data_IF_274359867454
#
_entry.id   IF_274359867454
#
_cell.length_a   1.000
_cell.length_b   1.000
_cell.length_c   1.000
_cell.angle_alpha   90.00
_cell.angle_beta   90.00
_cell.angle_gamma   90.00
#
_symmetry.space_group_name_H-M   'P 1'
#
loop_
_entity.id
_entity.type
_entity.pdbx_description
1 polymer ?
#
# COMPACT_ATOMS: atom_id res chain seq x y z
N UNK A 1 -10.36 -11.31 -0.15
CA UNK A 1 -10.02 -9.63 0.67
C UNK A 1 -8.57 -9.82 1.10
N UNK A 2 -8.17 -8.60 0.55
CA UNK A 2 -6.41 -8.47 0.44
C UNK A 2 -6.02 -8.85 2.21
N UNK A 3 -4.94 -9.46 2.32
CA UNK A 3 -4.67 -8.97 3.64
C UNK A 3 -2.98 -8.01 3.64
N UNK A 4 -2.98 -7.28 4.45
CA UNK A 4 -1.83 -6.02 4.23
C UNK A 4 -1.28 -6.82 5.07
N UNK A 5 -1.02 -7.64 6.07
CA UNK A 5 -0.32 -7.86 7.41
C UNK A 5 1.31 -8.58 6.77
N UNK A 6 0.80 -9.37 5.19
CA UNK A 6 1.34 -10.17 4.74
C UNK A 6 2.42 -9.60 3.86
N UNK A 7 2.11 -7.74 3.72
CA UNK A 7 2.72 -7.08 3.19
C UNK A 7 4.36 -7.13 3.40
N UNK A 8 5.12 -7.40 2.79
CA UNK A 8 6.69 -7.28 3.70
C UNK A 8 6.81 -5.69 3.79
N UNK A 9 7.29 -5.22 5.03
CA UNK A 9 7.26 -3.94 5.38
C UNK A 9 5.95 -3.41 6.80
N UNK A 10 4.98 -4.20 6.47
CA UNK A 10 3.88 -3.23 6.75
C UNK A 10 4.24 -3.66 8.62
N UNK A 11 5.06 -4.41 9.28
CA UNK A 11 4.96 -5.00 10.45
C UNK A 11 6.01 -3.66 11.27
N UNK A 12 6.93 -3.14 10.23
CA UNK A 12 7.82 -1.82 11.01
C UNK A 12 7.27 -0.34 10.53
N UNK A 13 5.60 -0.56 10.33
CA UNK A 13 5.13 0.89 10.40
C UNK A 13 4.72 1.16 11.43
N UNK A 14 4.59 2.51 11.65
CA UNK A 14 3.89 3.42 13.06
C UNK A 14 2.35 2.41 12.57
N UNK A 15 1.34 2.39 14.19
CA UNK A 15 0.20 2.36 13.84
C UNK A 15 -0.51 2.98 12.88
N UNK A 16 -0.17 4.34 12.95
CA UNK A 16 -1.25 5.51 11.73
C UNK A 16 -0.79 5.23 10.70
N UNK A 17 0.24 4.79 10.60
CA UNK A 17 1.10 4.46 8.92
C UNK A 17 0.35 2.97 8.30
N UNK A 18 -0.19 2.51 9.36
CA UNK A 18 -0.65 0.50 8.93
C UNK A 18 -2.12 1.13 8.98
N UNK A 19 -2.61 1.64 8.90
CA UNK A 19 -4.25 2.29 9.13
C UNK A 19 -4.13 2.89 7.96
N UNK A 20 -3.33 3.64 7.15
CA UNK A 20 -3.25 4.68 6.02
C UNK A 20 -3.09 3.61 5.14
N UNK A 21 -2.35 2.66 5.52
CA UNK A 21 -1.84 0.94 4.33
C UNK A 21 -2.91 0.32 3.86
N UNK A 22 -3.96 0.14 4.92
CA UNK A 22 -4.72 -0.55 5.20
C UNK A 22 -6.39 -0.17 4.47
N UNK A 23 -6.32 1.18 4.52
CA UNK A 23 -7.42 2.00 3.79
C UNK A 23 -6.66 1.96 2.13
N UNK A 24 -5.41 2.35 2.18
CA UNK A 24 -5.07 2.29 0.56
C UNK A 24 -5.49 0.58 0.18
N UNK A 25 -4.98 -0.16 0.73
CA UNK A 25 -5.39 -1.19 0.26
C UNK A 25 -6.39 -1.44 -0.33
N UNK A 26 -7.71 -1.12 0.89
CA UNK A 26 -9.14 -1.35 0.49
C UNK A 26 -9.76 -0.48 -0.89
N UNK A 27 -8.93 0.86 -0.86
CA UNK A 27 -9.95 2.05 -2.15
C UNK A 27 -9.01 1.45 -3.57
N UNK A 28 -7.23 0.70 -3.39
CA UNK A 28 -6.87 -0.03 -4.25
C UNK A 28 -7.55 -0.86 -5.26
N UNK A 29 -8.05 -2.08 -3.86
CA UNK A 29 -9.04 -3.14 -5.04
C UNK A 29 -10.08 -3.03 -5.14
N UNK A 30 -10.87 -1.93 -4.58
CA UNK A 30 -11.95 -1.20 -5.10
C UNK A 30 -11.41 -0.29 -6.53
N UNK A 31 -10.42 0.11 -6.43
CA UNK A 31 -10.52 0.71 -8.09
C UNK A 31 -9.78 0.17 -8.92
N UNK A 32 -9.41 -0.70 -9.20
CA UNK A 32 -8.49 -1.48 -9.78
C UNK A 32 -9.19 -2.41 -10.83
N UNK A 33 -9.54 -2.76 -11.95
CA UNK A 33 -10.14 -3.85 -12.87
C UNK A 33 -10.20 -4.81 -12.77
N UNK A 34 -8.34 -4.91 -12.32
CA UNK A 34 -7.71 -6.51 -12.24
C UNK A 34 -6.14 -6.19 -11.14
N UNK A 35 -6.74 -6.27 -9.73
CA UNK A 35 -6.11 -5.43 -8.71
C UNK A 35 -4.98 -6.49 -8.38
N UNK A 36 -5.33 -8.17 -8.84
CA UNK A 36 -3.64 -9.10 -8.38
C UNK A 36 -2.82 -8.59 -9.33
N UNK A 37 -3.08 -8.48 -10.81
CA UNK A 37 -1.77 -8.15 -11.37
C UNK A 37 -0.52 -6.74 -11.15
N UNK A 38 -1.42 -6.00 -9.91
CA UNK A 38 -1.10 -4.93 -9.10
C UNK A 38 -0.78 -5.07 -7.37
N UNK A 39 -0.42 -6.28 -7.68
CA UNK A 39 -0.86 -6.55 -5.85
C UNK A 39 0.10 -6.25 -5.06
N UNK A 40 -0.15 -5.03 -4.06
CA UNK A 40 1.12 -4.86 -3.17
C UNK A 40 1.51 -6.14 -2.82
N UNK A 41 3.26 -6.09 -2.62
CA UNK A 41 3.99 -6.88 -2.48
C UNK A 41 5.15 -6.23 -1.32
N UNK A 42 5.70 -4.98 -1.42
CA UNK A 42 6.25 -4.48 -0.01
C UNK A 42 5.74 -3.13 0.25
N UNK A 43 6.27 -2.31 1.35
CA UNK A 43 5.35 -1.16 2.09
C UNK A 43 6.56 -0.25 2.63
N UNK A 44 7.23 0.58 2.62
CA UNK A 44 8.17 1.25 3.10
C UNK A 44 7.61 2.56 3.47
N UNK A 45 8.10 3.06 4.81
CA UNK A 45 7.66 4.24 5.48
C UNK A 45 8.83 4.75 4.63
N UNK A 46 8.79 5.91 3.73
CA UNK A 46 9.42 7.74 3.34
C UNK A 46 8.86 8.60 4.51
N UNK A 47 10.49 9.86 3.89
CA UNK A 47 10.17 10.84 4.61
C UNK A 47 8.80 11.59 4.30
N UNK A 48 7.91 11.55 5.09
CA UNK A 48 6.51 12.10 4.84
C UNK A 48 5.50 11.11 3.92
N UNK A 49 5.85 10.46 3.42
CA UNK A 49 4.83 9.57 2.82
C UNK A 49 4.87 7.86 2.76
N UNK A 50 4.14 6.71 2.50
CA UNK A 50 4.36 5.53 2.07
C UNK A 50 4.36 5.38 0.76
N UNK A 51 6.19 4.36 0.30
CA UNK A 51 6.07 3.97 -0.16
C UNK A 51 5.67 2.39 -0.82
N UNK A 52 5.04 1.84 -1.57
CA UNK A 52 4.63 0.83 -1.51
C UNK A 52 4.79 -0.14 -3.67
N UNK A 53 5.75 -1.12 -3.27
CA UNK A 53 5.96 -1.35 -4.06
C UNK A 53 5.14 -2.60 -4.88
N UNK A 54 4.60 -2.75 -5.88
CA UNK A 54 3.68 -3.85 -6.63
C UNK A 54 4.30 -4.74 -7.16
N UNK A 55 3.93 -6.16 -7.61
CA UNK A 55 3.75 -7.39 -8.04
C UNK A 55 4.94 -6.82 -9.51
N UNK A 56 4.42 -5.97 -10.43
CA UNK A 56 4.86 -5.79 -11.17
C UNK A 56 6.04 -4.93 -11.48
N UNK A 57 6.88 -4.42 -10.23
CA UNK A 57 7.66 -4.08 -9.96
C UNK A 57 8.06 -2.26 -10.06
N UNK A 58 6.17 -1.82 -10.35
CA UNK A 58 5.63 -0.67 -10.08
C UNK A 58 5.84 -0.06 -8.97
N UNK A 59 5.92 1.33 -8.18
CA UNK A 59 5.63 1.71 -6.97
C UNK A 59 4.94 2.65 -7.44
N UNK A 60 3.72 2.94 -5.75
CA UNK A 60 3.54 3.96 -5.62
C UNK A 60 3.78 4.61 -4.70
N UNK A 61 3.49 6.62 -4.72
CA UNK A 61 3.55 6.94 -3.28
C UNK A 61 2.10 7.23 -3.14
N UNK A 62 1.80 7.11 -1.63
CA UNK A 62 1.32 7.27 -1.01
C UNK A 62 1.09 8.51 0.02
N UNK A 63 -0.12 9.15 -0.26
CA UNK A 63 -0.39 10.67 0.64
C UNK A 63 -0.68 10.66 1.68
N UNK A 64 -1.13 11.20 2.50
CA UNK A 64 -1.20 11.10 4.55
C UNK A 64 -2.90 11.07 4.03
N UNK A 65 -3.56 11.98 2.86
CA UNK A 65 -5.55 11.43 2.68
C UNK A 65 -5.80 10.68 1.78
N UNK A 66 -4.65 9.52 1.56
CA UNK A 66 -4.98 8.29 0.96
C UNK A 66 -5.25 7.72 -0.54
N UNK A 67 -4.36 8.94 -1.02
CA UNK A 67 -4.04 9.16 -2.95
C UNK A 67 -2.93 8.81 -2.81
N UNK A 68 -2.86 8.32 -4.34
CA UNK A 68 -1.67 7.53 -4.72
C UNK A 68 -1.51 8.15 -6.34
N UNK A 69 -0.10 8.23 -6.79
CA UNK A 69 0.44 8.14 -7.75
C UNK A 69 1.99 7.75 -7.73
#
# INVERSE_FOLDING_TARGET
>A
MFNAEEVKGFNKLSNADKDLFTRFCKKFYDAWEYPEKHKPVKVQKMKGYLKVTLVDVSWLHITKDCEWY
#
